data_IF_606414086461
#
_entry.id   IF_606414086461
#
_cell.length_a   1.000
_cell.length_b   1.000
_cell.length_c   1.000
_cell.angle_alpha   90.00
_cell.angle_beta   90.00
_cell.angle_gamma   90.00
#
_symmetry.space_group_name_H-M   'P 1'
#
loop_
_entity.id
_entity.type
_entity.pdbx_description
1 polymer ?
#
# COMPACT_ATOMS: atom_id res chain seq x y z
N UNK A 1 4.69 28.71 4.66
CA UNK A 1 6.35 27.84 4.70
C UNK A 1 6.05 26.38 5.36
N UNK A 2 6.17 25.34 4.72
CA UNK A 2 6.02 23.69 5.16
C UNK A 2 8.05 23.68 5.60
N UNK A 3 7.79 23.86 6.99
CA UNK A 3 9.69 23.50 7.64
C UNK A 3 9.41 22.13 7.97
N UNK A 4 11.02 21.46 6.98
CA UNK A 4 11.33 20.36 7.48
C UNK A 4 11.43 19.16 6.61
N UNK A 5 11.29 19.23 5.41
CA UNK A 5 11.40 18.78 3.82
C UNK A 5 12.47 19.16 3.02
N UNK A 6 12.78 18.43 2.31
CA UNK A 6 14.28 19.14 0.81
C UNK A 6 13.17 19.53 0.06
N UNK A 7 13.00 20.88 -0.04
CA UNK A 7 12.56 21.56 -1.52
C UNK A 7 13.92 20.85 -2.63
N UNK A 8 12.89 20.66 -4.18
CA UNK A 8 13.60 19.86 -5.41
C UNK A 8 12.93 21.06 -5.96
N UNK A 9 13.65 21.88 -6.74
CA UNK A 9 13.17 22.55 -7.64
C UNK A 9 12.85 21.65 -9.08
N UNK A 10 11.77 21.90 -9.94
CA UNK A 10 11.24 20.94 -10.96
C UNK A 10 12.46 21.14 -12.18
N UNK A 11 13.16 21.77 -12.40
CA UNK A 11 14.25 21.80 -13.44
C UNK A 11 15.55 21.20 -12.70
N UNK A 12 15.62 20.05 -11.78
CA UNK A 12 16.58 19.00 -10.87
C UNK A 12 15.59 17.99 -11.20
N UNK A 13 14.47 17.54 -11.92
CA UNK A 13 14.03 16.49 -11.86
C UNK A 13 13.78 16.51 -13.31
N UNK A 14 15.09 15.53 -13.99
CA UNK A 14 14.29 15.22 -15.95
C UNK A 14 13.62 13.62 -15.28
N UNK A 15 12.21 14.26 -15.43
CA UNK A 15 11.39 13.02 -16.24
C UNK A 15 11.94 11.93 -17.40
N UNK A 16 11.26 11.15 -17.10
CA UNK A 16 11.43 9.66 -18.06
C UNK A 16 9.92 9.40 -18.30
N UNK A 17 9.84 8.07 -18.48
CA UNK A 17 8.83 7.00 -18.31
C UNK A 17 7.46 6.94 -17.19
N UNK A 18 5.93 7.43 -17.83
CA UNK A 18 5.51 7.13 -16.92
C UNK A 18 5.04 5.34 -16.31
N UNK A 19 5.72 5.15 -14.69
CA UNK A 19 5.33 3.79 -14.10
C UNK A 19 3.97 3.96 -13.87
N UNK A 20 2.96 4.73 -13.36
CA UNK A 20 1.77 4.07 -12.82
C UNK A 20 1.13 5.88 -12.78
N UNK A 21 -0.18 5.57 -13.24
CA UNK A 21 -1.22 6.68 -13.33
C UNK A 21 -2.54 6.18 -12.44
N UNK A 22 -2.56 7.37 -11.15
CA UNK A 22 -3.97 6.91 -10.26
C UNK A 22 -4.52 8.08 -9.53
N UNK A 23 -5.64 8.01 -8.89
CA UNK A 23 -6.46 8.97 -8.93
C UNK A 23 -5.68 9.98 -8.27
N UNK A 24 -4.63 9.84 -7.07
CA UNK A 24 -4.21 11.16 -7.04
C UNK A 24 -2.68 11.85 -7.41
N UNK A 25 -2.18 11.13 -8.69
CA UNK A 25 -1.38 11.60 -9.59
C UNK A 25 -0.88 10.92 -10.60
N UNK A 26 0.17 11.02 -11.46
CA UNK A 26 1.00 10.54 -12.11
C UNK A 26 2.48 10.19 -11.70
N UNK A 27 2.89 8.77 -11.75
CA UNK A 27 3.90 8.44 -11.23
C UNK A 27 5.58 8.19 -12.09
N UNK A 28 5.98 9.01 -12.48
CA UNK A 28 7.49 8.92 -13.62
C UNK A 28 8.52 8.22 -12.73
N UNK A 29 9.52 7.70 -13.26
CA UNK A 29 10.77 7.26 -13.61
C UNK A 29 11.51 8.81 -14.28
N UNK A 30 12.39 8.97 -12.70
CA UNK A 30 13.13 10.36 -13.32
C UNK A 30 14.12 10.10 -12.51
N UNK A 31 15.17 10.97 -13.15
CA UNK A 31 16.64 11.29 -12.70
C UNK A 31 17.03 12.65 -11.90
N UNK A 32 17.20 12.65 -11.17
CA UNK A 32 17.25 13.45 -10.05
C UNK A 32 19.19 14.35 -10.68
N UNK A 33 19.26 15.33 -11.07
CA UNK A 33 20.71 15.77 -11.57
C UNK A 33 21.61 16.14 -10.94
N UNK A 34 20.95 16.69 -9.77
CA UNK A 34 21.88 17.49 -8.63
C UNK A 34 22.75 16.21 -8.27
N UNK A 35 21.58 15.24 -8.15
CA UNK A 35 22.45 14.10 -6.68
C UNK A 35 23.31 12.89 -7.68
N UNK A 36 23.04 12.85 -9.31
CA UNK A 36 22.84 11.60 -10.28
C UNK A 36 22.12 10.42 -9.69
N UNK A 37 21.07 10.71 -8.95
CA UNK A 37 20.16 9.36 -8.94
C UNK A 37 19.35 9.36 -9.61
N UNK A 38 18.45 8.41 -9.30
CA UNK A 38 17.72 7.67 -10.01
C UNK A 38 16.31 7.47 -8.92
N UNK A 39 15.03 8.24 -9.44
CA UNK A 39 13.83 8.51 -8.21
C UNK A 39 12.67 8.16 -9.13
N UNK A 40 12.00 8.11 -7.75
CA UNK A 40 10.10 7.59 -8.56
C UNK A 40 9.72 9.47 -8.10
N UNK A 41 9.11 10.01 -9.27
CA UNK A 41 8.03 11.51 -8.92
C UNK A 41 6.81 11.17 -9.19
N UNK A 42 6.12 10.94 -8.43
CA UNK A 42 4.68 11.14 -8.02
C UNK A 42 4.25 12.98 -8.64
N UNK A 43 3.54 13.37 -9.56
CA UNK A 43 3.44 14.46 -9.66
C UNK A 43 1.34 14.53 -9.63
N UNK A 44 1.09 15.61 -9.04
CA UNK A 44 -0.32 15.78 -9.12
C UNK A 44 -0.36 15.96 -10.54
N UNK A 45 -1.96 15.78 -10.73
CA UNK A 45 -2.92 15.63 -12.23
C UNK A 45 -2.88 17.35 -12.07
N UNK A 46 -2.40 18.52 -13.35
CA UNK A 46 -2.66 19.81 -13.45
C UNK A 46 -4.32 19.60 -13.28
N UNK A 47 -4.94 19.08 -14.07
CA UNK A 47 -6.79 19.48 -14.40
C UNK A 47 -7.17 18.96 -13.09
N UNK A 48 -6.74 18.75 -12.01
CA UNK A 48 -7.42 18.14 -10.49
C UNK A 48 -7.01 19.19 -9.09
N UNK A 49 -5.72 19.74 -10.23
CA UNK A 49 -5.72 21.34 -8.60
C UNK A 49 -6.38 21.97 -8.33
N UNK A 50 -7.06 21.66 -7.11
CA UNK A 50 -7.87 22.71 -6.35
C UNK A 50 -7.18 22.64 -4.83
N UNK A 51 -7.92 23.40 -3.92
CA UNK A 51 -7.55 23.50 -2.80
C UNK A 51 -7.18 22.67 -2.20
N UNK A 52 -8.09 21.44 -2.13
CA UNK A 52 -8.35 20.13 -1.33
C UNK A 52 -7.43 19.11 -2.11
N UNK A 53 -7.08 19.12 -3.67
CA UNK A 53 -6.08 18.45 -3.68
C UNK A 53 -4.45 18.45 -3.37
N UNK A 54 -4.26 20.42 -3.44
CA UNK A 54 -3.41 20.53 -2.26
C UNK A 54 -3.30 20.13 -1.39
N UNK A 55 -4.36 20.24 -0.07
CA UNK A 55 -4.44 19.74 1.41
C UNK A 55 -3.98 18.30 1.16
N UNK A 56 -4.49 17.47 0.35
CA UNK A 56 -4.36 16.32 0.45
C UNK A 56 -2.69 15.82 0.05
N UNK A 57 -1.88 16.63 -0.93
CA UNK A 57 -1.13 16.54 -1.13
C UNK A 57 0.29 17.10 -0.21
N UNK A 58 -0.05 18.09 0.69
CA UNK A 58 0.62 18.54 1.61
C UNK A 58 0.41 17.65 3.04
N UNK A 59 -0.53 17.36 2.76
CA UNK A 59 -0.94 15.74 4.25
C UNK A 59 0.08 14.42 3.68
N UNK A 60 -0.22 14.50 3.04
CA UNK A 60 0.72 12.83 2.48
C UNK A 60 1.82 13.38 2.50
N UNK A 61 2.26 14.68 1.87
CA UNK A 61 4.29 14.79 2.38
C UNK A 61 4.78 14.76 3.58
N UNK A 62 3.66 15.60 4.41
CA UNK A 62 3.58 15.46 5.98
C UNK A 62 3.76 14.01 6.76
N UNK A 63 3.40 13.13 6.42
CA UNK A 63 2.78 11.96 6.55
C UNK A 63 4.02 11.20 6.22
N UNK A 64 5.39 11.17 5.13
CA UNK A 64 5.69 10.67 4.36
C UNK A 64 7.12 11.39 5.35
N UNK A 65 7.09 12.88 5.48
CA UNK A 65 8.47 13.22 5.80
C UNK A 65 8.52 13.22 7.49
N UNK A 66 7.92 12.72 8.29
CA UNK A 66 8.08 12.03 9.23
C UNK A 66 8.30 10.46 9.52
N UNK A 67 8.69 9.85 8.57
CA UNK A 67 8.24 8.41 8.64
C UNK A 67 9.59 7.40 8.00
N UNK A 68 10.69 7.07 8.37
CA UNK A 68 11.60 6.25 7.64
C UNK A 68 11.82 5.37 8.12
N UNK A 69 11.80 4.06 7.47
CA UNK A 69 11.58 2.82 8.06
C UNK A 69 11.82 1.86 6.86
N UNK A 70 12.78 0.61 6.79
CA UNK A 70 13.08 -0.41 5.83
C UNK A 70 12.01 -0.73 5.33
N UNK A 71 11.03 -1.24 5.76
CA UNK A 71 9.75 -1.82 4.94
C UNK A 71 8.93 -0.55 4.30
N UNK A 72 9.37 1.21 4.20
CA UNK A 72 8.34 1.73 3.81
C UNK A 72 9.32 2.96 2.85
N UNK A 73 8.52 3.00 1.70
CA UNK A 73 9.28 3.83 0.96
C UNK A 73 9.45 5.04 1.50
N UNK A 74 10.86 5.87 1.34
CA UNK A 74 11.42 6.96 1.78
C UNK A 74 11.07 8.06 0.76
N UNK A 75 10.46 9.27 1.63
CA UNK A 75 10.86 10.18 0.77
C UNK A 75 12.37 10.91 0.82
N UNK A 76 12.45 11.58 -0.32
CA UNK A 76 13.66 12.14 -0.59
C UNK A 76 13.44 13.61 -0.56
N UNK A 77 12.42 14.38 -1.19
CA UNK A 77 11.71 15.63 -0.15
C UNK A 77 10.62 16.10 -1.90
N UNK A 78 10.32 17.37 -1.89
CA UNK A 78 8.96 17.61 -2.50
C UNK A 78 9.44 19.05 -3.53
N UNK A 79 8.82 19.03 -4.84
CA UNK A 79 8.56 20.54 -5.64
C UNK A 79 7.17 20.88 -5.20
N UNK A 80 7.60 21.90 -5.12
CA UNK A 80 6.12 22.93 -4.51
C UNK A 80 6.16 24.37 -5.21
N UNK A 81 6.73 24.34 -6.65
CA UNK A 81 6.14 25.42 -7.33
C UNK A 81 5.03 25.27 -8.22
N UNK A 82 4.58 26.52 -8.39
CA UNK A 82 3.10 26.30 -8.66
C UNK A 82 2.56 25.41 -9.63
N UNK A 83 1.60 24.69 -9.66
CA UNK A 83 1.51 24.04 -11.10
C UNK A 83 2.58 22.79 -11.13
N UNK A 84 3.43 22.74 -10.24
CA UNK A 84 4.51 22.00 -10.57
C UNK A 84 4.43 20.82 -9.16
N UNK A 85 3.47 20.78 -8.16
CA UNK A 85 4.00 19.75 -6.80
C UNK A 85 3.82 18.21 -7.62
N UNK A 86 4.55 18.24 -6.54
CA UNK A 86 5.45 16.67 -7.23
C UNK A 86 6.14 15.84 -5.96
N UNK A 87 6.26 15.15 -5.19
CA UNK A 87 6.81 14.02 -4.05
C UNK A 87 8.14 13.12 -4.78
N UNK A 88 8.68 13.52 -4.45
CA UNK A 88 10.58 12.79 -4.97
C UNK A 88 10.56 11.75 -3.35
N UNK A 89 10.62 10.17 -4.43
CA UNK A 89 11.16 9.23 -3.30
C UNK A 89 11.79 8.20 -3.86
N UNK A 90 12.20 7.72 -2.91
CA UNK A 90 13.00 6.14 -3.41
C UNK A 90 12.44 5.08 -4.51
N UNK A 91 13.44 5.07 -5.75
CA UNK A 91 12.56 3.95 -7.02
C UNK A 91 13.28 2.48 -6.55
N UNK A 92 11.88 1.83 -7.03
CA UNK A 92 12.42 0.55 -6.76
C UNK A 92 11.69 -0.34 -7.70
N UNK A 93 12.67 -1.15 -8.59
CA UNK A 93 13.18 -1.27 -10.10
C UNK A 93 12.37 -2.33 -10.13
N UNK A 94 11.48 -3.21 -9.59
CA UNK A 94 10.81 -4.21 -9.74
C UNK A 94 9.14 -3.91 -10.04
N UNK A 95 8.49 -2.64 -9.34
CA UNK A 95 7.62 -2.14 -9.31
C UNK A 95 6.28 -2.77 -8.61
N UNK A 96 5.76 -2.65 -8.30
CA UNK A 96 4.47 -3.62 -7.56
C UNK A 96 4.66 -4.87 -7.26
N UNK A 97 4.19 -5.60 -6.40
CA UNK A 97 3.97 -6.98 -5.86
C UNK A 97 2.61 -7.21 -6.73
N UNK A 98 1.80 -6.69 -7.18
CA UNK A 98 0.90 -7.01 -8.66
C UNK A 98 0.94 -7.31 -9.83
N UNK A 99 2.25 -5.99 -10.03
CA UNK A 99 3.05 -6.28 -11.63
C UNK A 99 4.26 -7.75 -11.68
N UNK A 100 4.59 -7.98 -10.04
CA UNK A 100 5.13 -9.26 -9.94
C UNK A 100 4.68 -10.64 -10.30
N UNK A 101 3.60 -10.76 -9.20
CA UNK A 101 2.40 -11.58 -9.04
C UNK A 101 1.91 -12.13 -10.50
N UNK A 102 1.56 -10.91 -11.04
CA UNK A 102 -0.01 -11.39 -12.14
C UNK A 102 0.50 -10.47 -13.63
N UNK A 103 1.78 -9.51 -13.73
CA UNK A 103 2.05 -9.65 -14.90
C UNK A 103 3.14 -9.92 -15.17
N UNK A 104 4.26 -9.72 -14.20
CA UNK A 104 5.66 -10.61 -15.08
C UNK A 104 5.63 -12.25 -14.70
N UNK A 105 4.86 -12.67 -13.68
CA UNK A 105 4.39 -14.00 -14.05
C UNK A 105 5.91 -14.45 -12.85
N UNK A 106 6.71 -13.73 -12.16
CA UNK A 106 8.28 -14.20 -11.50
C UNK A 106 7.80 -15.31 -10.97
N UNK A 107 8.15 -16.45 -11.01
CA UNK A 107 8.11 -17.81 -10.18
C UNK A 107 8.90 -17.51 -8.72
N UNK A 108 7.99 -17.14 -7.99
CA UNK A 108 8.71 -16.73 -6.46
C UNK A 108 8.45 -18.34 -5.95
N UNK A 109 9.31 -18.55 -4.79
CA UNK A 109 9.34 -19.77 -4.22
C UNK A 109 8.59 -19.57 -3.29
N UNK A 110 7.88 -20.56 -1.85
CA UNK A 110 7.52 -20.17 -0.02
C UNK A 110 8.54 -19.19 0.98
N UNK A 111 10.02 -19.67 0.03
CA UNK A 111 10.53 -18.54 1.50
C UNK A 111 10.94 -17.28 0.62
N UNK A 112 10.63 -17.04 -0.44
CA UNK A 112 10.79 -15.49 -1.15
C UNK A 112 9.12 -15.21 -1.03
N UNK A 113 8.04 -15.85 -0.92
CA UNK A 113 6.40 -15.47 -0.38
C UNK A 113 6.69 -15.20 1.16
N UNK A 114 7.24 -15.89 2.10
CA UNK A 114 6.81 -15.53 3.33
C UNK A 114 7.55 -14.41 3.68
N UNK A 115 8.93 -13.92 3.23
CA UNK A 115 10.00 -13.31 3.29
C UNK A 115 9.28 -11.80 2.83
N UNK A 116 8.60 -11.66 1.67
CA UNK A 116 7.82 -11.07 0.91
C UNK A 116 6.58 -9.97 2.19
N UNK A 117 5.81 -11.15 2.75
CA UNK A 117 4.63 -11.03 3.46
C UNK A 117 5.03 -10.85 4.61
N UNK A 118 6.13 -11.38 4.84
CA UNK A 118 6.55 -10.42 6.55
C UNK A 118 6.90 -9.35 6.21
N UNK A 119 8.16 -9.04 5.02
CA UNK A 119 8.38 -7.09 4.80
C UNK A 119 7.04 -6.59 4.79
N UNK A 120 6.03 -6.44 4.27
CA UNK A 120 4.40 -6.22 3.99
C UNK A 120 4.15 -6.08 5.60
N UNK A 121 4.01 -6.69 6.60
CA UNK A 121 3.43 -6.96 7.90
C UNK A 121 4.71 -5.62 8.42
N UNK A 122 5.81 -5.83 8.73
CA UNK A 122 6.57 -5.07 8.68
C UNK A 122 6.56 -3.49 8.83
N UNK A 123 6.04 -3.08 7.62
CA UNK A 123 5.63 -1.86 7.39
C UNK A 123 4.82 -1.40 7.78
N UNK A 124 3.48 -1.84 7.76
CA UNK A 124 2.22 -2.23 8.13
C UNK A 124 2.25 -2.04 9.87
N UNK A 125 3.01 -2.76 10.13
CA UNK A 125 3.15 -3.05 11.64
C UNK A 125 3.52 -1.38 12.17
N UNK A 126 4.81 -0.98 11.66
CA UNK A 126 5.67 0.05 12.35
C UNK A 126 4.22 1.58 11.99
N UNK A 127 3.43 1.09 11.28
CA UNK A 127 2.65 3.11 11.17
C UNK A 127 1.24 2.64 11.85
N UNK A 128 1.23 0.94 12.73
CA UNK A 128 0.03 1.22 13.38
C UNK A 128 0.55 1.48 15.21
N UNK A 129 2.55 1.66 15.40
CA UNK A 129 3.25 1.45 16.53
C UNK A 129 3.67 2.92 16.49
N UNK A 130 3.20 3.60 15.47
CA UNK A 130 3.75 5.01 15.63
C UNK A 130 3.04 5.71 17.29
N UNK A 131 3.52 6.70 17.78
CA UNK A 131 2.68 6.91 18.97
C UNK A 131 1.25 7.79 18.78
N UNK A 132 1.04 8.30 17.42
CA UNK A 132 -0.13 8.32 17.36
C UNK A 132 -0.54 7.57 15.67
N UNK A 133 -0.97 6.33 16.15
CA UNK A 133 -0.99 4.86 15.31
C UNK A 133 -1.80 5.48 14.39
N UNK A 134 -1.35 4.96 12.77
CA UNK A 134 -1.93 5.49 11.91
C UNK A 134 -2.52 4.44 11.09
N UNK A 135 -3.23 4.71 10.20
CA UNK A 135 -4.12 3.48 9.40
C UNK A 135 -3.39 3.96 7.92
N UNK A 136 -3.67 2.49 7.11
CA UNK A 136 -3.00 2.85 5.87
C UNK A 136 -4.05 2.95 4.95
N UNK A 137 -5.44 2.26 5.25
CA UNK A 137 -6.45 2.33 4.64
C UNK A 137 -6.91 2.22 3.03
N UNK A 138 -5.61 1.96 1.81
CA UNK A 138 -5.57 1.27 0.68
C UNK A 138 -4.53 0.06 0.57
N UNK A 139 -4.33 -0.65 1.57
CA UNK A 139 -3.53 -1.81 1.53
C UNK A 139 -4.22 -2.24 0.33
N UNK A 140 -3.43 -2.89 -0.36
CA UNK A 140 -2.91 -3.49 -1.54
C UNK A 140 -1.78 -4.05 -2.22
N UNK A 141 -1.97 -5.38 -3.24
CA UNK A 141 -0.46 -5.34 -3.70
C UNK A 141 -0.01 -4.67 -4.51
N UNK A 142 -0.87 -3.50 -5.41
CA UNK A 142 0.01 -2.57 -5.66
C UNK A 142 0.29 -1.61 -4.97
N UNK A 143 0.60 -1.25 -3.45
CA UNK A 143 0.80 -0.28 -2.63
C UNK A 143 2.26 -0.98 -2.45
N UNK A 144 2.78 -2.69 -2.49
CA UNK A 144 3.66 -2.97 -1.99
C UNK A 144 4.85 -2.98 -3.37
N UNK A 145 5.56 -2.08 -3.11
CA UNK A 145 7.29 -2.21 -3.90
C UNK A 145 7.73 -2.95 -3.64
N UNK A 146 9.01 -3.15 -4.45
CA UNK A 146 9.52 -4.38 -5.01
C UNK A 146 11.47 -4.14 -5.54
N UNK A 147 12.08 -4.20 -4.89
CA UNK A 147 13.31 -4.24 -5.27
C UNK A 147 14.19 -5.51 -5.24
N UNK A 148 15.16 -5.93 -6.30
CA UNK A 148 16.14 -6.89 -5.95
C UNK A 148 17.83 -6.45 -4.97
N UNK A 149 17.79 -6.62 -4.23
CA UNK A 149 18.90 -7.13 -3.36
C UNK A 149 20.22 -8.24 -3.72
N UNK A 150 21.58 -8.76 -2.77
CA UNK A 150 22.04 -9.67 -3.04
C UNK A 150 21.55 -10.84 -1.47
N UNK A 151 20.61 -10.09 -0.84
CA UNK A 151 20.38 -11.25 0.10
C UNK A 151 18.72 -11.61 -0.32
N UNK A 152 17.97 -11.25 -1.65
CA UNK A 152 16.87 -11.64 -2.28
C UNK A 152 15.75 -9.97 -2.41
N UNK A 153 14.09 -10.31 -2.06
CA UNK A 153 13.81 -9.01 -2.23
C UNK A 153 13.44 -8.22 -1.25
N UNK A 154 13.47 -6.77 -1.58
CA UNK A 154 13.20 -5.42 -0.74
C UNK A 154 11.54 -5.61 -1.07
N UNK A 155 10.91 -5.37 0.37
CA UNK A 155 9.73 -4.91 0.22
C UNK A 155 9.31 -3.62 1.13
N UNK A 156 8.93 -2.13 0.07
CA UNK A 156 8.29 -1.51 0.79
C UNK A 156 6.98 -0.67 0.76
N UNK A 157 6.40 -0.38 1.53
CA UNK A 157 4.96 -0.11 1.44
C UNK A 157 4.62 1.52 0.94
N UNK A 158 4.02 1.96 0.31
CA UNK A 158 4.35 3.25 -0.70
C UNK A 158 2.65 3.85 -0.58
N UNK A 159 2.19 5.14 -1.01
CA UNK A 159 1.00 5.29 -1.31
C UNK A 159 0.45 5.96 -0.42
N UNK A 160 0.43 7.08 0.51
CA UNK A 160 0.22 7.54 2.11
C UNK A 160 -0.55 8.49 1.63
N UNK A 161 -1.64 8.77 0.45
CA UNK A 161 -2.77 9.67 -0.25
C UNK A 161 -3.89 9.47 0.80
N UNK A 162 -4.21 8.22 1.53
CA UNK A 162 -5.58 7.84 2.35
C UNK A 162 -4.80 7.79 3.99
N UNK A 163 -3.45 7.67 4.06
CA UNK A 163 -3.31 7.61 5.56
C UNK A 163 -3.76 8.65 5.83
N UNK A 164 -4.31 8.28 7.56
CA UNK A 164 -4.92 8.99 8.66
C UNK A 164 -3.96 8.27 9.51
N UNK A 165 -4.01 9.33 10.79
CA UNK A 165 -4.16 9.47 12.33
C UNK A 165 -5.79 8.60 13.32
N UNK A 166 -5.65 7.61 13.79
CA UNK A 166 -6.34 7.13 14.02
C UNK A 166 -7.73 8.00 14.58
N UNK A 167 -7.31 9.20 15.21
CA UNK A 167 -8.42 10.32 15.77
C UNK A 167 -9.05 11.06 14.33
N UNK A 168 -8.31 10.90 13.44
CA UNK A 168 -8.83 12.09 12.20
C UNK A 168 -10.46 11.52 11.39
N UNK A 169 -11.09 10.61 11.58
CA UNK A 169 -12.10 9.61 10.98
C UNK A 169 -13.02 10.87 11.08
N UNK A 170 -13.38 11.71 9.62
CA UNK A 170 -14.89 11.97 9.41
C UNK A 170 -15.17 10.89 8.24
N UNK A 171 -16.95 10.57 8.37
CA UNK A 171 -17.61 9.82 7.81
C UNK A 171 -17.40 10.21 6.12
N UNK A 172 -17.16 11.74 5.98
CA UNK A 172 -17.31 12.35 4.40
C UNK A 172 -16.17 11.78 3.61
N UNK A 173 -14.62 10.98 3.89
CA UNK A 173 -14.23 9.83 3.24
C UNK A 173 -14.05 8.52 2.86
N UNK A 174 -15.72 7.91 3.64
CA UNK A 174 -16.15 6.84 3.20
C UNK A 174 -17.07 6.91 1.83
N UNK A 175 -17.11 7.77 2.06
CA UNK A 175 -18.21 7.88 0.64
C UNK A 175 -17.86 7.94 -0.68
N UNK A 176 -16.92 8.74 -0.69
CA UNK A 176 -16.48 9.11 -2.13
C UNK A 176 -15.43 7.97 -2.71
N UNK A 177 -14.65 7.39 -1.59
CA UNK A 177 -14.09 5.92 -2.09
C UNK A 177 -14.59 4.58 -2.42
N UNK A 178 -15.76 4.31 -1.98
CA UNK A 178 -16.55 3.09 -1.38
C UNK A 178 -17.29 3.19 -3.37
N UNK A 179 -17.30 4.13 -3.78
CA UNK A 179 -17.95 4.23 -5.46
C UNK A 179 -16.94 4.75 -6.47
N UNK A 180 -15.92 4.91 -6.07
CA UNK A 180 -14.48 5.14 -7.31
C UNK A 180 -13.57 4.20 -7.14
N UNK A 181 -13.48 3.33 -6.15
CA UNK A 181 -12.39 1.94 -6.47
C UNK A 181 -12.21 1.03 -6.12
N UNK A 182 -11.29 -0.05 -6.69
CA UNK A 182 -10.82 -1.09 -6.36
C UNK A 182 -11.52 -2.10 -5.25
N UNK A 183 -12.57 -2.54 -4.73
CA UNK A 183 -12.83 -2.96 -3.44
C UNK A 183 -12.57 -4.36 -3.11
N UNK A 184 -11.63 -5.28 -3.58
CA UNK A 184 -11.37 -6.37 -3.94
C UNK A 184 -10.25 -7.02 -2.43
N UNK A 185 -10.19 -5.77 -2.01
CA UNK A 185 -8.81 -5.67 -1.09
C UNK A 185 -9.35 -5.25 0.50
N UNK A 186 -11.08 -4.97 0.52
CA UNK A 186 -12.10 -3.88 1.33
C UNK A 186 -12.38 -4.98 2.49
N UNK A 187 -12.25 -4.61 3.76
CA UNK A 187 -13.13 -5.33 4.79
C UNK A 187 -14.45 -5.54 4.94
N UNK A 188 -15.52 -6.35 5.52
CA UNK A 188 -16.36 -6.08 5.29
C UNK A 188 -17.53 -4.80 5.67
N UNK A 189 -16.52 -4.45 7.31
CA UNK A 189 -17.27 -2.86 7.89
C UNK A 189 -17.06 -1.93 6.50
N UNK A 190 -16.16 -1.80 5.78
CA UNK A 190 -15.57 -0.90 5.49
C UNK A 190 -16.23 -0.71 4.21
N UNK A 191 -16.67 -1.81 3.02
CA UNK A 191 -17.52 -2.18 2.13
C UNK A 191 -19.12 -1.85 3.05
N UNK A 192 -19.66 -2.03 4.20
CA UNK A 192 -20.67 -1.22 4.85
C UNK A 192 -20.78 0.01 5.00
N UNK A 193 -19.66 0.53 5.23
CA UNK A 193 -19.34 2.28 4.92
C UNK A 193 -19.12 2.25 6.74
N UNK A 194 -18.71 1.27 7.44
CA UNK A 194 -18.35 1.38 8.55
C UNK A 194 -16.79 2.41 8.88
N UNK A 195 -16.09 2.46 10.11
CA UNK A 195 -14.91 3.20 10.41
C UNK A 195 -13.47 2.25 10.28
N UNK A 196 -12.86 2.47 9.75
CA UNK A 196 -11.97 2.01 9.48
C UNK A 196 -10.91 2.14 10.91
N UNK A 197 -10.53 0.43 11.14
CA UNK A 197 -9.46 0.52 12.36
C UNK A 197 -8.18 -0.26 11.72
N UNK A 198 -7.22 -0.63 12.37
CA UNK A 198 -6.13 -1.08 12.47
C UNK A 198 -6.55 -2.74 11.52
N UNK A 199 -7.43 -3.33 11.87
CA UNK A 199 -8.16 -4.49 11.59
C UNK A 199 -9.04 -4.72 10.33
N UNK A 200 -8.72 -3.72 9.66
CA UNK A 200 -9.34 -3.10 8.52
C UNK A 200 -8.45 -3.36 7.57
N UNK A 201 -6.84 -2.95 8.22
CA UNK A 201 -6.03 -2.71 7.32
C UNK A 201 -5.22 -4.28 7.50
N UNK A 202 -5.28 -5.48 8.40
CA UNK A 202 -5.34 -6.34 8.94
C UNK A 202 -5.78 -7.45 7.55
N UNK A 203 -7.35 -7.29 7.67
CA UNK A 203 -7.86 -7.54 6.37
C UNK A 203 -7.55 -7.94 5.28
N UNK A 204 -7.19 -6.52 4.68
CA UNK A 204 -6.69 -6.29 3.52
C UNK A 204 -4.99 -6.94 3.26
N UNK A 205 -4.57 -7.09 4.31
CA UNK A 205 -3.05 -8.01 4.23
C UNK A 205 -3.18 -9.23 4.07
N UNK A 206 -4.54 -9.74 4.57
CA UNK A 206 -4.59 -11.53 3.96
C UNK A 206 -5.09 -11.44 3.17
N UNK A 207 -5.64 -10.47 2.00
CA UNK A 207 -6.24 -10.49 0.75
C UNK A 207 -5.01 -10.90 -0.28
N UNK A 208 -3.85 -9.86 0.04
CA UNK A 208 -2.54 -9.71 -0.18
C UNK A 208 -1.93 -11.18 -0.05
N UNK A 209 -1.92 -11.94 1.13
CA UNK A 209 -1.70 -13.19 1.32
C UNK A 209 -1.83 -14.23 0.88
N UNK A 210 -3.15 -14.03 0.17
CA UNK A 210 -3.96 -14.57 -0.75
C UNK A 210 -3.73 -14.48 -2.10
N UNK A 211 -3.49 -13.76 -2.32
CA UNK A 211 -2.65 -13.31 -3.74
C UNK A 211 -0.94 -13.99 -4.02
N UNK A 212 -0.36 -13.72 -2.75
CA UNK A 212 1.08 -14.21 -2.29
C UNK A 212 1.13 -16.36 -2.19
N UNK A 213 -0.25 -16.65 -2.26
CA UNK A 213 -0.40 -17.80 -1.78
C UNK A 213 -1.10 -18.69 -3.65
N UNK A 214 -1.62 -17.63 -4.33
CA UNK A 214 -2.55 -18.41 -5.54
C UNK A 214 -1.54 -17.64 -7.21
N UNK A 215 -0.84 -16.55 -6.73
CA UNK A 215 -0.40 -15.52 -7.79
C UNK A 215 -1.69 -14.95 -8.70
N UNK A 216 -2.94 -14.77 -8.19
CA UNK A 216 -4.84 -14.82 -8.86
C UNK A 216 -4.79 -13.26 -8.07
N UNK A 217 -5.43 -12.80 -9.14
CA UNK A 217 -5.94 -11.27 -8.63
C UNK A 217 -7.43 -11.84 -8.18
N UNK A 218 -7.51 -10.72 -6.89
CA UNK A 218 -8.39 -11.52 -5.61
C UNK A 218 -10.07 -10.91 -6.53
N UNK A 219 -10.79 -11.95 -6.78
CA UNK A 219 -12.04 -11.81 -7.28
C UNK A 219 -11.85 -11.35 -8.87
N UNK A 220 -11.02 -11.85 -9.95
CA UNK A 220 -10.87 -11.69 -10.87
C UNK A 220 -12.12 -11.87 -11.69
N UNK A 221 -12.41 -11.00 -12.91
CA UNK A 221 -13.66 -11.02 -13.24
C UNK A 221 -15.03 -10.76 -12.77
N UNK A 222 -15.21 -10.84 -11.32
CA UNK A 222 -16.27 -9.93 -11.04
C UNK A 222 -16.74 -8.58 -10.79
N UNK A 223 -17.76 -8.24 -10.93
CA UNK A 223 -18.49 -6.58 -10.51
C UNK A 223 -18.06 -6.14 -8.72
N UNK A 224 -17.85 -5.22 -8.53
CA UNK A 224 -17.77 -4.42 -7.59
C UNK A 224 -19.26 -4.99 -6.57
N UNK A 225 -20.20 -4.87 -6.87
CA UNK A 225 -21.46 -4.98 -6.27
C UNK A 225 -21.54 -6.91 -6.00
N UNK A 226 -20.84 -7.49 -6.97
CA UNK A 226 -20.88 -8.64 -6.50
C UNK A 226 -20.03 -9.37 -5.84
N UNK A 227 -18.93 -8.69 -5.49
CA UNK A 227 -17.63 -8.53 -4.72
C UNK A 227 -17.98 -8.42 -3.39
N UNK A 228 -18.81 -7.29 -3.25
CA UNK A 228 -19.69 -6.44 -1.88
C UNK A 228 -20.08 -7.60 -0.90
N UNK A 229 -21.54 -8.15 -2.11
CA UNK A 229 -22.25 -8.98 -1.35
C UNK A 229 -21.76 -10.48 -1.04
N UNK A 230 -20.84 -10.72 -1.86
CA UNK A 230 -19.51 -12.12 -1.37
C UNK A 230 -19.36 -12.17 -0.14
N UNK A 231 -18.63 -11.00 0.29
CA UNK A 231 -17.76 -10.67 1.32
C UNK A 231 -18.61 -10.21 2.67
N UNK A 232 -19.45 -9.17 2.43
CA UNK A 232 -20.36 -8.86 3.21
C UNK A 232 -21.41 -10.19 3.87
N UNK A 233 -21.63 -11.17 2.80
CA UNK A 233 -22.45 -12.58 3.24
C UNK A 233 -21.33 -13.57 3.87
N UNK A 234 -19.97 -12.88 4.53
CA UNK A 234 -18.85 -13.85 5.03
C UNK A 234 -17.98 -14.83 4.12
N UNK A 235 -18.46 -15.26 3.03
CA UNK A 235 -17.81 -15.40 1.82
C UNK A 235 -16.39 -15.18 1.72
N UNK A 236 -15.30 -16.29 1.71
CA UNK A 236 -13.69 -15.61 1.47
C UNK A 236 -13.36 -16.62 -0.17
N UNK A 237 -12.28 -16.13 -1.00
CA UNK A 237 -11.66 -17.00 -2.11
C UNK A 237 -11.41 -18.39 -1.24
N UNK A 238 -10.87 -19.37 -2.31
CA UNK A 238 -10.35 -20.53 -2.29
C UNK A 238 -9.04 -20.14 -1.88
N UNK A 239 -8.39 -20.91 -0.81
CA UNK A 239 -7.16 -20.74 -0.46
C UNK A 239 -6.81 -22.66 -1.13
N UNK A 240 -5.62 -22.89 -2.12
CA UNK A 240 -5.06 -23.74 -2.72
C UNK A 240 -4.26 -25.13 -1.44
N UNK A 241 -4.96 -26.41 -1.51
CA UNK A 241 -4.43 -27.07 -0.58
C UNK A 241 -2.92 -27.67 -0.60
N UNK A 242 -2.14 -26.84 -1.41
CA UNK A 242 -0.26 -26.43 -1.34
C UNK A 242 0.17 -25.22 -0.71
N UNK A 243 -0.95 -24.75 -0.26
CA UNK A 243 -0.64 -23.57 0.32
C UNK A 243 0.04 -24.14 2.27
N UNK A 244 1.48 -23.96 2.30
CA UNK A 244 1.47 -24.79 3.79
C UNK A 244 0.30 -24.30 4.68
N UNK A 245 -0.04 -24.86 5.49
CA UNK A 245 -0.95 -24.80 6.44
C UNK A 245 -1.24 -23.89 7.62
N UNK A 246 -0.14 -23.42 7.65
CA UNK A 246 -0.04 -21.92 8.90
C UNK A 246 -0.02 -21.40 8.36
N UNK A 247 0.60 -20.82 6.92
CA UNK A 247 0.41 -19.58 6.20
C UNK A 247 -1.11 -19.50 5.82
N UNK A 248 -1.68 -20.40 5.55
CA UNK A 248 -3.83 -20.65 5.02
C UNK A 248 -4.34 -20.19 6.10
N UNK A 249 -3.81 -20.77 7.51
CA UNK A 249 -4.43 -20.51 8.82
C UNK A 249 -4.21 -18.62 9.09
N UNK A 250 -2.84 -18.56 8.99
CA UNK A 250 -2.74 -17.51 9.05
C UNK A 250 -3.68 -16.43 8.52
N UNK A 251 -3.90 -16.57 6.88
CA UNK A 251 -5.10 -15.83 5.89
C UNK A 251 -6.50 -15.56 6.31
N UNK A 252 -6.84 -17.47 7.05
CA UNK A 252 -8.11 -17.17 7.43
C UNK A 252 -8.56 -16.44 8.53
N UNK A 253 -7.00 -16.38 9.46
CA UNK A 253 -7.23 -15.54 10.77
C UNK A 253 -7.17 -13.72 10.43
N UNK A 254 -6.39 -13.48 9.19
CA UNK A 254 -6.44 -12.07 8.94
C UNK A 254 -7.64 -11.64 8.12
N UNK A 255 -8.21 -12.52 7.37
CA UNK A 255 -9.67 -11.91 6.93
C UNK A 255 -10.88 -12.42 7.70
N UNK A 256 -10.95 -12.96 8.89
CA UNK A 256 -12.02 -13.28 9.53
C UNK A 256 -13.39 -12.33 9.88
N UNK A 257 -14.38 -12.90 9.45
CA UNK A 257 -15.43 -11.30 9.60
C UNK A 257 -15.46 -10.58 10.33
N UNK A 258 -15.78 -10.96 11.60
CA UNK A 258 -15.63 -10.08 12.88
C UNK A 258 -14.41 -9.30 13.00
N UNK A 259 -14.29 -7.64 12.78
CA UNK A 259 -12.70 -7.37 13.34
C UNK A 259 -12.46 -7.80 13.99
N UNK A 260 -12.89 -7.88 15.27
CA UNK A 260 -12.09 -8.02 16.36
C UNK A 260 -11.32 -9.52 16.95
N UNK A 261 -11.99 -10.65 15.72
CA UNK A 261 -11.04 -11.93 15.45
C UNK A 261 -9.64 -11.94 14.88
N UNK A 262 -9.90 -10.67 14.13
CA UNK A 262 -8.51 -10.88 13.55
C UNK A 262 -7.23 -9.73 14.17
N UNK A 263 -6.05 -10.84 14.20
CA UNK A 263 -5.14 -10.64 14.90
C UNK A 263 -4.62 -9.11 14.81
N UNK A 264 -3.57 -8.89 16.02
CA UNK A 264 -2.91 -7.54 15.66
C UNK A 264 -1.72 -7.69 14.52
N UNK A 265 -1.47 -6.67 13.69
CA UNK A 265 -0.32 -6.58 13.12
C UNK A 265 1.49 -7.31 13.52
N UNK A 266 1.49 -6.95 14.80
CA UNK A 266 2.61 -7.46 15.61
C UNK A 266 2.31 -9.21 15.60
N UNK A 267 1.29 -9.68 15.85
CA UNK A 267 1.03 -11.14 15.78
C UNK A 267 0.72 -11.60 14.54
N UNK A 268 0.55 -11.22 13.57
CA UNK A 268 0.80 -11.76 11.89
C UNK A 268 2.29 -11.76 12.14
N UNK A 269 3.06 -10.74 12.52
CA UNK A 269 4.44 -11.19 11.76
C UNK A 269 5.04 -12.20 13.03
N UNK A 270 4.49 -12.45 13.93
CA UNK A 270 5.28 -13.63 14.59
C UNK A 270 4.92 -14.69 13.73
N UNK A 271 3.65 -14.78 13.56
CA UNK A 271 3.00 -16.28 12.76
C UNK A 271 3.68 -16.37 11.49
N UNK A 272 4.23 -15.11 10.38
CA UNK A 272 4.81 -15.54 9.38
C UNK A 272 6.51 -15.82 10.28
N UNK A 273 6.90 -15.21 11.17
CA UNK A 273 8.30 -16.17 11.27
C UNK A 273 8.45 -17.19 11.59
N UNK A 274 7.55 -18.07 12.66
CA UNK A 274 7.13 -19.45 12.87
C UNK A 274 7.12 -20.10 11.07
N UNK A 275 5.89 -19.99 10.18
CA UNK A 275 6.41 -20.27 9.05
C UNK A 275 7.72 -20.48 8.59
N UNK A 276 8.57 -19.73 8.52
CA UNK A 276 10.17 -19.25 8.42
C UNK A 276 10.83 -20.64 8.84
N UNK A 277 10.54 -20.77 10.35
CA UNK A 277 11.32 -21.48 11.36
C UNK A 277 11.19 -23.14 10.64
#
# INVERSE_FOLDING_TARGET
KLEGFLQISDQDLKLDDEISCGGFGVVYLAQWLSRHDIVAVKRLHLNRLNPQAEKEFFKELLVMNGIRYPNIVTLYGACVEKEKYAIVMEYMSLGSLYKILHQNKLSLDWCDRLSIALQAAKGINYLHQLEQPMLHRDIKSLNFLLERSHEGYIVKVCDFGLAKTRNETTRQTQLTHAFAGTLQWSAPEILLLEKHTEKSDIYSLGVVYWELATNEIPYSGHQNTVIREFVISGNRLKIPDATPSRFSALINECWAHNANDRPTCSHVIEEIQECIN
#
